data_IF_398189709062
#
_entry.id   IF_398189709062
#
_cell.length_a   1.000
_cell.length_b   1.000
_cell.length_c   1.000
_cell.angle_alpha   90.00
_cell.angle_beta   90.00
_cell.angle_gamma   90.00
#
_symmetry.space_group_name_H-M   'P 1'
#
loop_
_entity.id
_entity.type
_entity.pdbx_description
1 polymer ?
#
# COMPACT_ATOMS: atom_id res chain seq x y z
N UNK A 1 -26.79 4.85 4.31
CA UNK A 1 -25.71 5.81 3.63
C UNK A 1 -25.21 5.12 2.23
N UNK A 2 -25.18 5.26 1.05
CA UNK A 2 -25.18 4.66 0.31
C UNK A 2 -23.81 4.71 0.18
N UNK A 3 -23.19 3.63 -0.99
CA UNK A 3 -21.91 3.30 -0.97
C UNK A 3 -20.75 4.14 -1.62
N UNK A 4 -21.59 5.12 -2.34
CA UNK A 4 -21.38 6.52 -2.85
C UNK A 4 -20.54 7.42 -1.74
N UNK A 5 -21.29 7.51 -0.74
CA UNK A 5 -21.04 8.39 0.50
C UNK A 5 -19.94 8.08 1.29
N UNK A 6 -19.02 6.77 0.95
CA UNK A 6 -17.77 6.41 1.65
C UNK A 6 -16.32 6.63 0.38
N UNK A 7 -16.87 7.33 -0.82
CA UNK A 7 -15.63 7.16 -1.37
C UNK A 7 -15.17 8.97 -1.71
N UNK A 8 -14.13 9.51 -1.43
CA UNK A 8 -13.59 10.37 -1.41
C UNK A 8 -13.83 11.29 -3.34
N UNK A 9 -14.88 12.75 -3.29
CA UNK A 9 -14.38 12.93 -4.79
C UNK A 9 -12.99 12.61 -5.50
N UNK A 10 -12.92 12.00 -6.57
CA UNK A 10 -11.68 12.23 -7.03
C UNK A 10 -11.77 12.72 -8.28
N UNK A 11 -11.18 14.33 -8.48
CA UNK A 11 -11.01 15.32 -9.53
C UNK A 11 -10.24 14.99 -10.43
N UNK A 12 -10.68 14.88 -11.64
CA UNK A 12 -9.72 14.99 -12.64
C UNK A 12 -8.68 15.72 -12.87
N UNK A 13 -7.79 14.83 -13.18
CA UNK A 13 -6.23 15.45 -13.51
C UNK A 13 -6.16 15.83 -14.68
N UNK A 14 -6.90 15.56 -15.43
CA UNK A 14 -6.37 16.26 -17.17
C UNK A 14 -6.31 17.39 -17.47
N UNK A 15 -4.74 17.74 -17.20
CA UNK A 15 -4.56 18.67 -17.80
C UNK A 15 -3.23 18.81 -19.24
N UNK A 16 -3.52 19.17 -20.25
CA UNK A 16 -2.89 19.30 -21.47
C UNK A 16 -1.56 19.71 -21.14
N UNK A 17 -1.85 21.26 -21.10
CA UNK A 17 -0.83 22.16 -21.13
C UNK A 17 0.01 21.65 -19.85
N UNK A 18 0.00 21.26 -18.59
CA UNK A 18 1.20 20.76 -17.75
C UNK A 18 1.52 18.87 -18.22
N UNK A 19 0.82 18.35 -18.97
CA UNK A 19 1.29 17.47 -19.55
C UNK A 19 2.62 17.41 -20.51
N UNK A 20 2.28 18.28 -21.54
CA UNK A 20 2.99 18.60 -22.58
C UNK A 20 4.35 19.64 -22.05
N UNK A 21 4.37 20.64 -20.95
CA UNK A 21 5.17 20.84 -20.53
C UNK A 21 6.18 19.84 -19.64
N UNK A 22 5.53 18.61 -18.72
CA UNK A 22 6.21 17.66 -18.39
C UNK A 22 7.31 16.66 -19.18
N UNK A 23 5.97 16.87 -20.57
CA UNK A 23 6.49 15.54 -21.33
C UNK A 23 8.38 16.48 -22.17
N UNK A 24 8.12 17.84 -22.05
CA UNK A 24 9.42 18.42 -22.96
C UNK A 24 10.52 18.85 -21.52
N UNK A 25 9.79 19.10 -20.51
CA UNK A 25 11.00 18.56 -19.68
C UNK A 25 11.85 17.16 -19.59
N UNK A 26 11.23 15.92 -19.52
CA UNK A 26 11.51 14.78 -19.32
C UNK A 26 12.28 14.45 -20.94
N UNK A 27 12.48 15.13 -22.16
CA UNK A 27 12.47 15.46 -23.32
C UNK A 27 14.06 15.77 -23.92
N UNK A 28 13.95 16.90 -23.02
CA UNK A 28 15.51 17.49 -22.76
C UNK A 28 16.12 17.27 -21.94
N UNK A 29 16.09 16.01 -20.86
CA UNK A 29 17.29 15.75 -20.19
C UNK A 29 18.46 15.01 -20.89
N UNK A 30 19.47 14.89 -20.32
CA UNK A 30 20.48 15.09 -21.23
C UNK A 30 20.78 12.89 -20.65
N UNK A 31 19.63 12.04 -21.92
CA UNK A 31 19.21 10.61 -22.22
C UNK A 31 18.28 10.79 -23.54
N UNK A 32 18.75 9.55 -24.12
CA UNK A 32 17.93 9.52 -25.29
C UNK A 32 16.91 9.73 -25.27
N UNK A 33 16.06 9.72 -25.72
CA UNK A 33 13.96 10.04 -25.82
C UNK A 33 13.58 8.59 -25.50
N UNK A 34 13.09 8.13 -24.37
CA UNK A 34 12.60 7.26 -23.49
C UNK A 34 13.38 6.18 -23.00
N UNK A 35 14.31 6.75 -22.92
CA UNK A 35 15.47 5.94 -22.49
C UNK A 35 14.90 5.55 -20.71
N UNK A 36 14.74 5.81 -20.20
CA UNK A 36 13.97 5.48 -18.35
C UNK A 36 12.40 4.78 -18.92
N UNK A 37 12.17 4.22 -20.16
CA UNK A 37 10.75 3.62 -20.13
C UNK A 37 10.02 4.25 -19.59
N UNK A 38 9.20 3.20 -18.08
CA UNK A 38 8.05 3.15 -17.35
C UNK A 38 8.59 4.26 -16.90
N UNK A 39 9.69 4.82 -16.39
CA UNK A 39 10.06 5.66 -14.97
C UNK A 39 9.35 7.22 -16.05
N UNK A 40 9.37 7.17 -17.14
CA UNK A 40 8.71 9.00 -18.02
C UNK A 40 7.57 8.70 -17.77
N UNK A 41 6.76 7.62 -18.14
CA UNK A 41 5.19 7.33 -17.89
C UNK A 41 4.59 7.73 -16.43
N UNK A 42 5.27 7.24 -15.08
CA UNK A 42 5.77 7.36 -14.12
C UNK A 42 5.65 9.11 -13.68
N UNK A 43 6.64 9.40 -14.08
CA UNK A 43 6.78 10.86 -13.76
C UNK A 43 5.99 11.90 -14.17
N UNK A 44 5.38 11.46 -15.59
CA UNK A 44 4.45 12.30 -16.26
C UNK A 44 3.41 12.50 -15.37
N UNK A 45 2.82 11.50 -14.92
CA UNK A 45 1.45 10.97 -13.97
C UNK A 45 1.43 11.33 -12.92
N UNK A 46 2.55 11.51 -12.07
CA UNK A 46 2.86 12.38 -10.83
C UNK A 46 2.73 13.84 -11.08
N UNK A 47 3.65 14.28 -11.91
CA UNK A 47 3.44 15.78 -12.38
C UNK A 47 1.78 16.16 -12.43
N UNK A 48 1.07 15.18 -13.43
CA UNK A 48 -0.40 15.67 -13.47
C UNK A 48 -1.04 15.16 -12.02
N UNK A 49 -0.81 14.62 -11.86
CA UNK A 49 -1.44 14.44 -9.85
C UNK A 49 -1.15 15.36 -9.11
N UNK A 50 0.02 15.33 -8.98
CA UNK A 50 0.33 16.56 -8.35
C UNK A 50 0.55 18.12 -8.83
N UNK A 51 -0.20 18.64 -9.91
CA UNK A 51 -0.35 19.80 -10.37
C UNK A 51 1.14 20.48 -10.69
N UNK A 52 2.26 19.96 -10.74
CA UNK A 52 3.22 20.64 -10.80
C UNK A 52 4.67 20.02 -11.99
N UNK A 53 5.13 21.18 -12.32
CA UNK A 53 6.97 20.26 -13.10
C UNK A 53 7.51 19.73 -12.61
N UNK A 54 7.85 20.02 -11.23
CA UNK A 54 9.08 19.61 -10.32
C UNK A 54 8.07 18.62 -9.13
N UNK A 55 7.55 17.97 -9.49
CA UNK A 55 6.89 16.33 -8.95
C UNK A 55 7.65 15.89 -7.44
N UNK A 56 7.68 16.00 -6.11
CA UNK A 56 8.45 15.71 -4.86
C UNK A 56 7.39 14.49 -4.01
N UNK A 57 7.55 13.17 -3.83
CA UNK A 57 7.06 12.67 -2.86
C UNK A 57 7.08 12.59 -1.48
N UNK A 58 6.37 13.07 -0.50
CA UNK A 58 5.93 13.43 0.95
C UNK A 58 5.88 12.81 1.49
N UNK A 59 5.95 12.18 2.44
CA UNK A 59 6.05 11.03 3.73
C UNK A 59 5.17 10.14 2.75
N UNK A 60 6.13 9.24 2.05
CA UNK A 60 5.80 7.95 0.78
C UNK A 60 4.91 6.91 2.68
N UNK A 61 4.32 6.29 1.56
CA UNK A 61 4.45 5.21 3.33
C UNK A 61 4.06 3.64 2.10
N UNK A 62 4.00 2.52 3.55
CA UNK A 62 4.33 1.40 3.06
C UNK A 62 2.95 0.55 3.74
N UNK A 63 1.74 0.19 3.26
CA UNK A 63 0.93 -0.54 3.97
C UNK A 63 0.68 -1.88 3.53
N UNK A 64 0.95 -2.56 4.80
CA UNK A 64 0.80 -4.42 5.08
C UNK A 64 -0.61 -4.82 5.14
N UNK A 65 -1.27 -5.40 4.64
CA UNK A 65 -2.53 -5.95 4.65
C UNK A 65 -2.21 -7.38 5.01
N UNK A 66 -2.88 -7.46 6.88
CA UNK A 66 -2.45 -8.93 6.81
C UNK A 66 -4.15 -9.31 7.49
N UNK A 67 -3.87 -10.83 6.60
CA UNK A 67 -5.51 -11.84 7.11
C UNK A 67 -5.17 -12.96 6.92
N UNK A 68 -6.01 -14.00 7.96
CA UNK A 68 -5.71 -15.40 7.73
C UNK A 68 -6.44 -15.54 6.93
N UNK A 69 -6.59 -16.62 5.93
CA UNK A 69 -7.55 -17.62 4.64
C UNK A 69 -7.63 -18.99 5.35
N UNK A 70 -8.81 -19.57 5.61
CA UNK A 70 -9.58 -20.30 5.82
C UNK A 70 -8.93 -21.44 4.96
N UNK A 71 -8.80 -21.31 3.91
CA UNK A 71 -7.83 -22.46 2.64
C UNK A 71 -6.53 -22.78 3.27
N UNK A 72 -5.87 -22.36 4.06
CA UNK A 72 -4.69 -22.78 4.83
C UNK A 72 -5.20 -23.86 5.44
N UNK A 73 -6.09 -24.26 5.64
CA UNK A 73 -6.23 -25.69 6.68
C UNK A 73 -6.64 -26.88 5.98
N UNK A 74 -6.69 -26.04 4.09
CA UNK A 74 -7.00 -27.41 3.29
C UNK A 74 -5.65 -27.88 2.68
N UNK A 75 -4.65 -27.51 3.40
CA UNK A 75 -3.02 -28.01 3.00
C UNK A 75 -2.05 -27.16 1.46
N UNK A 76 -3.09 -25.96 1.37
CA UNK A 76 -2.29 -25.18 0.46
C UNK A 76 -1.51 -24.55 0.38
N UNK A 77 -0.96 -24.18 1.58
CA UNK A 77 0.14 -23.53 2.29
C UNK A 77 1.26 -24.22 3.19
N UNK A 78 2.22 -24.03 2.60
CA UNK A 78 3.76 -24.36 3.44
C UNK A 78 3.81 -24.25 4.69
N UNK A 79 2.91 -23.59 5.44
CA UNK A 79 2.81 -23.03 6.57
C UNK A 79 1.51 -22.80 7.22
N UNK A 80 1.35 -22.87 8.33
CA UNK A 80 0.23 -22.89 9.48
C UNK A 80 0.47 -22.05 9.26
N UNK A 81 -1.60 -21.39 9.73
CA UNK A 81 -2.07 -19.93 9.80
C UNK A 81 -1.52 -19.12 11.06
N UNK A 82 -1.22 -20.06 11.96
CA UNK A 82 -0.48 -19.30 13.05
C UNK A 82 1.06 -18.03 12.85
N UNK A 83 1.48 -18.52 11.42
CA UNK A 83 2.83 -17.68 10.86
C UNK A 83 2.11 -16.21 10.71
N UNK A 84 0.84 -15.68 10.26
CA UNK A 84 0.29 -14.97 9.75
C UNK A 84 0.35 -13.67 11.17
N UNK A 85 0.15 -14.12 12.25
CA UNK A 85 0.20 -13.15 13.49
C UNK A 85 2.09 -13.30 14.03
N UNK A 86 2.42 -13.92 14.04
CA UNK A 86 4.13 -14.03 14.06
C UNK A 86 4.91 -12.85 13.00
N UNK A 87 4.15 -12.96 12.10
CA UNK A 87 4.73 -12.01 11.03
C UNK A 87 4.11 -10.69 11.47
N UNK A 88 2.70 -10.70 11.69
CA UNK A 88 2.84 -9.16 12.14
C UNK A 88 3.39 -9.01 13.09
N UNK A 89 3.76 -9.55 14.25
CA UNK A 89 5.30 -9.39 15.05
C UNK A 89 6.41 -9.13 14.19
N UNK A 90 6.66 -9.11 13.73
CA UNK A 90 8.22 -9.31 13.00
C UNK A 90 7.98 -7.95 11.71
N UNK A 91 6.68 -7.50 11.53
CA UNK A 91 6.78 -6.58 10.82
C UNK A 91 6.84 -5.06 11.62
N UNK A 92 6.27 -5.16 12.83
CA UNK A 92 5.99 -4.46 13.61
C UNK A 92 7.27 -4.51 15.07
N UNK A 93 7.90 -5.27 14.83
CA UNK A 93 9.88 -5.25 15.59
C UNK A 93 10.61 -4.74 14.62
N UNK A 94 10.06 -4.85 13.07
CA UNK A 94 11.19 -4.23 12.54
C UNK A 94 12.30 -5.23 11.78
N UNK A 95 12.05 -6.28 12.05
CA UNK A 95 12.90 -7.83 11.48
C UNK A 95 12.59 -8.08 10.08
N UNK A 96 11.59 -7.72 9.60
CA UNK A 96 10.81 -8.25 8.33
C UNK A 96 11.54 -7.32 7.07
N UNK A 97 11.93 -8.49 5.86
CA UNK A 97 12.01 -7.36 5.37
C UNK A 97 11.89 -5.88 4.72
N UNK A 98 9.84 -6.37 4.35
CA UNK A 98 9.52 -5.22 4.05
C UNK A 98 9.52 -3.66 5.42
N UNK A 99 9.81 -4.32 6.31
CA UNK A 99 10.09 -3.50 7.41
C UNK A 99 11.63 -2.79 7.36
N UNK A 100 12.31 -3.22 7.05
CA UNK A 100 14.00 -3.05 6.17
C UNK A 100 13.93 -2.22 5.03
N UNK A 101 13.59 -2.93 4.07
CA UNK A 101 13.50 -1.87 2.89
C UNK A 101 12.35 -0.56 3.27
N UNK A 102 11.52 -0.16 4.23
CA UNK A 102 10.61 0.85 4.34
C UNK A 102 11.40 1.88 5.03
N UNK A 103 12.41 1.19 6.25
CA UNK A 103 13.17 1.86 6.73
C UNK A 103 14.71 2.75 6.05
N UNK A 104 15.08 1.98 5.10
CA UNK A 104 16.23 2.12 4.42
C UNK A 104 15.97 2.95 3.45
N UNK A 105 14.50 3.43 2.60
CA UNK A 105 13.87 3.96 2.18
C UNK A 105 13.05 5.08 2.38
N UNK A 106 13.05 5.62 3.59
CA UNK A 106 12.09 6.53 4.03
C UNK A 106 10.61 6.40 4.11
N UNK A 107 10.11 5.34 3.90
CA UNK A 107 8.75 5.14 3.93
C UNK A 107 8.38 5.02 5.34
N UNK A 108 7.48 5.14 5.82
CA UNK A 108 6.19 4.59 6.90
C UNK A 108 5.96 3.77 6.68
N UNK A 109 6.11 2.51 7.58
CA UNK A 109 5.28 1.48 7.69
C UNK A 109 4.17 1.48 8.48
N UNK A 110 2.88 0.96 7.66
CA UNK A 110 1.79 0.84 8.65
C UNK A 110 1.28 -0.59 7.83
N UNK A 111 0.82 -1.57 9.45
CA UNK A 111 0.40 -3.05 9.26
C UNK A 111 -1.09 -2.71 9.52
N UNK A 112 -1.84 -3.09 8.50
CA UNK A 112 -3.26 -3.08 8.63
C UNK A 112 -3.96 -4.60 9.47
N UNK A 113 -4.42 -4.84 10.06
CA UNK A 113 -5.02 -5.95 10.51
C UNK A 113 -6.26 -5.79 9.62
N UNK A 114 -6.56 -7.03 8.34
CA UNK A 114 -7.57 -7.36 7.68
C UNK A 114 -8.39 -8.90 7.99
N UNK A 115 -8.41 -8.91 9.12
CA UNK A 115 -8.68 -10.62 9.91
C UNK A 115 -8.13 -11.52 9.90
N UNK A 116 -6.80 -11.09 10.95
CA UNK A 116 -5.83 -11.91 11.62
C UNK A 116 -6.50 -12.72 12.85
N UNK A 117 -6.32 -14.28 12.91
CA UNK A 117 -6.86 -14.91 14.09
C UNK A 117 -6.31 -14.74 15.55
N UNK A 118 -6.10 -13.62 15.69
CA UNK A 118 -5.45 -12.81 16.72
C UNK A 118 -5.99 -11.71 16.77
N UNK A 119 -6.04 -11.65 18.54
CA UNK A 119 -6.58 -10.38 18.94
C UNK A 119 -5.25 -9.92 19.10
N UNK A 120 -4.55 -8.21 18.52
CA UNK A 120 -3.80 -7.46 18.80
C UNK A 120 -4.13 -6.36 19.55
N UNK A 121 -3.48 -5.55 20.42
CA UNK A 121 -3.63 -4.47 21.10
C UNK A 121 -3.07 -3.07 20.65
N UNK A 122 -4.01 -2.10 20.41
CA UNK A 122 -3.66 -1.15 19.64
C UNK A 122 -1.85 -0.53 20.45
N UNK A 123 -1.46 -0.38 18.99
CA UNK A 123 0.11 0.21 18.97
C UNK A 123 0.27 1.08 17.86
N UNK A 124 1.73 1.85 17.95
CA UNK A 124 2.27 2.31 16.92
C UNK A 124 2.46 1.96 15.80
N UNK A 125 2.20 1.93 14.64
CA UNK A 125 2.29 1.41 13.23
C UNK A 125 1.51 -0.18 12.95
N UNK A 126 0.26 -0.11 13.87
CA UNK A 126 -1.14 -0.94 13.71
C UNK A 126 -2.12 -0.57 13.56
N UNK A 127 -2.84 -0.96 12.55
CA UNK A 127 -4.56 -0.17 12.09
C UNK A 127 -4.97 -1.32 12.57
N UNK A 128 -5.82 -1.27 13.44
CA UNK A 128 -7.01 -2.82 13.36
C UNK A 128 -8.07 -2.04 12.73
N UNK A 129 -8.59 -3.13 11.76
CA UNK A 129 -9.74 -2.03 10.81
C UNK A 129 -10.95 -3.39 11.71
N UNK A 130 -11.05 -5.10 12.50
CA UNK A 130 -12.19 -4.80 12.93
C UNK A 130 -11.42 -5.54 14.41
N UNK A 131 -12.16 -4.69 15.29
CA UNK A 131 -12.68 -5.01 16.82
C UNK A 131 -13.62 -5.74 17.37
N UNK A 132 -14.10 -6.68 16.12
CA UNK A 132 -15.00 -7.56 16.59
C UNK A 132 -14.67 -8.96 14.97
N UNK A 133 -14.83 -10.26 15.82
CA UNK A 133 -14.77 -11.40 14.48
C UNK A 133 -15.79 -10.92 13.71
N UNK A 134 -14.37 -11.16 12.67
CA UNK A 134 -16.09 -10.21 11.26
C UNK A 134 -17.12 -11.30 11.06
N UNK A 135 -18.15 -11.20 10.32
CA UNK A 135 -19.21 -11.94 10.09
C UNK A 135 -19.25 -13.09 9.36
N UNK A 136 -17.98 -13.23 8.61
CA UNK A 136 -16.87 -14.42 7.90
C UNK A 136 -17.03 -15.03 8.74
N UNK A 137 -15.84 -15.16 10.23
CA UNK A 137 -15.25 -16.06 10.49
C UNK A 137 -16.55 -16.72 11.75
N UNK A 138 -17.87 -16.39 11.61
CA UNK A 138 -18.76 -16.59 12.59
C UNK A 138 -19.67 -18.03 11.46
N UNK A 139 -19.39 -18.09 10.49
CA UNK A 139 -19.37 -19.39 9.48
C UNK A 139 -19.32 -20.28 9.43
N UNK A 140 -17.86 -20.44 10.49
CA UNK A 140 -16.69 -21.79 10.30
C UNK A 140 -17.05 -22.95 11.91
N UNK A 141 -18.21 -22.48 12.14
CA UNK A 141 -18.68 -23.22 13.54
C UNK A 141 -19.47 -23.85 13.09
N UNK A 142 -20.24 -24.50 12.20
CA UNK A 142 -21.25 -25.82 12.08
C UNK A 142 -20.70 -26.74 11.39
#
# INVERSE_FOLDING_TARGET
MTHDDLLPAVPDIADAALAARLQAALDNKTKPLGALGRLEALALRLGTILGTESPALEAPQMLVCAADHGLAARGVSAYPSDVTWQMVENFLAGGAAVSVLARQHGLALTVADCGVRRDFQPRPGLCLLYTSPSPRDQRGSR
#
